data_IF_603732644689
#
_entry.id   IF_603732644689
#
_cell.length_a   1.000
_cell.length_b   1.000
_cell.length_c   1.000
_cell.angle_alpha   90.00
_cell.angle_beta   90.00
_cell.angle_gamma   90.00
#
_symmetry.space_group_name_H-M   'P 1'
#
loop_
_entity.id
_entity.type
_entity.pdbx_description
1 polymer ?
#
# COMPACT_ATOMS: atom_id res chain seq x y z
N UNK A 1 -3.22 -3.59 -26.83
CA UNK A 1 -1.93 -3.93 -25.71
C UNK A 1 -1.30 -2.65 -25.17
N UNK A 2 -0.41 -2.40 -26.34
CA UNK A 2 0.75 -1.77 -26.42
C UNK A 2 0.47 -0.18 -26.61
N UNK A 3 -0.49 0.28 -27.25
CA UNK A 3 -1.20 1.30 -27.04
C UNK A 3 -1.67 1.83 -25.94
N UNK A 4 -2.67 1.52 -25.04
CA UNK A 4 -3.07 1.72 -23.87
C UNK A 4 -1.78 1.95 -22.88
N UNK A 5 -0.88 0.79 -23.40
CA UNK A 5 0.50 1.25 -22.02
C UNK A 5 1.18 2.48 -22.81
N UNK A 6 1.14 2.92 -23.64
CA UNK A 6 1.89 4.39 -23.95
C UNK A 6 0.78 5.48 -23.94
N UNK A 7 -0.53 5.35 -24.04
CA UNK A 7 -1.66 6.31 -23.82
C UNK A 7 -1.53 6.61 -22.04
N UNK A 8 -1.56 5.37 -21.79
CA UNK A 8 -1.44 5.32 -19.78
C UNK A 8 0.01 5.91 -19.24
N UNK A 9 0.92 5.82 -19.72
CA UNK A 9 2.15 6.76 -19.86
C UNK A 9 2.37 8.17 -19.99
N UNK A 10 1.56 8.42 -21.21
CA UNK A 10 2.17 10.14 -21.35
C UNK A 10 0.40 10.47 -20.50
N UNK A 11 -0.68 10.02 -19.78
CA UNK A 11 -1.15 10.16 -18.95
C UNK A 11 -0.13 10.68 -17.47
N UNK A 12 0.19 9.68 -17.12
CA UNK A 12 1.30 9.40 -15.77
C UNK A 12 2.15 10.67 -15.67
N UNK A 13 2.94 10.81 -16.86
CA UNK A 13 3.54 11.67 -17.17
C UNK A 13 3.65 13.20 -16.93
N UNK A 14 2.03 13.52 -17.48
CA UNK A 14 1.38 14.70 -17.84
C UNK A 14 1.06 15.06 -16.22
N UNK A 15 0.52 14.24 -15.26
CA UNK A 15 -0.07 14.21 -14.13
C UNK A 15 1.24 14.42 -13.38
N UNK A 16 2.46 13.85 -12.99
CA UNK A 16 3.11 14.10 -12.23
C UNK A 16 3.63 15.23 -12.71
N UNK A 17 4.03 15.86 -14.29
CA UNK A 17 4.79 17.07 -14.10
C UNK A 17 3.87 18.28 -14.17
N UNK A 18 2.78 18.38 -13.95
CA UNK A 18 1.72 19.07 -13.53
C UNK A 18 1.57 19.32 -12.00
N UNK A 19 2.07 18.25 -11.42
CA UNK A 19 2.52 18.55 -9.79
C UNK A 19 4.01 19.21 -9.80
N UNK A 20 5.09 19.41 -10.64
CA UNK A 20 6.12 19.74 -10.51
C UNK A 20 7.13 18.40 -9.53
N UNK A 21 6.44 17.54 -9.54
CA UNK A 21 7.21 16.12 -8.99
C UNK A 21 8.22 15.03 -9.52
N UNK A 22 8.19 15.65 -11.01
CA UNK A 22 8.84 14.60 -12.09
C UNK A 22 10.24 14.87 -11.93
N UNK A 23 11.09 13.95 -11.53
CA UNK A 23 12.47 13.66 -11.46
C UNK A 23 13.24 12.92 -12.77
N UNK A 24 14.35 13.10 -13.18
CA UNK A 24 15.03 12.53 -13.80
C UNK A 24 15.04 10.99 -13.95
N UNK A 25 15.24 10.32 -12.63
CA UNK A 25 15.07 8.48 -12.17
C UNK A 25 13.97 8.02 -12.62
N UNK A 26 13.29 9.16 -11.98
CA UNK A 26 11.33 8.53 -12.24
C UNK A 26 10.79 8.83 -13.72
N UNK A 27 11.51 9.61 -14.45
CA UNK A 27 10.60 9.95 -16.02
C UNK A 27 11.93 8.68 -16.66
N UNK A 28 12.90 8.20 -16.40
CA UNK A 28 13.57 7.34 -16.76
C UNK A 28 12.71 5.95 -16.35
N UNK A 29 12.43 5.28 -15.51
CA UNK A 29 11.66 4.38 -14.24
C UNK A 29 10.51 4.84 -15.57
N UNK A 30 9.72 5.27 -15.73
CA UNK A 30 8.44 5.49 -16.53
C UNK A 30 8.48 5.14 -17.84
N UNK A 31 9.62 5.51 -18.46
CA UNK A 31 9.86 5.40 -19.93
C UNK A 31 10.52 3.45 -20.15
N UNK A 32 11.17 3.17 -18.60
CA UNK A 32 11.76 1.77 -18.74
C UNK A 32 10.48 0.64 -18.51
N UNK A 33 9.55 1.21 -18.27
CA UNK A 33 8.61 0.40 -17.81
C UNK A 33 7.70 -0.28 -19.04
N UNK A 34 7.22 -1.81 -19.17
CA UNK A 34 7.31 -2.78 -19.92
C UNK A 34 5.68 -3.02 -19.78
N UNK A 35 5.45 -2.99 -18.52
CA UNK A 35 4.11 -3.38 -17.91
C UNK A 35 3.28 -2.37 -17.32
N UNK A 36 1.41 -2.53 -17.31
CA UNK A 36 0.63 -1.41 -17.00
C UNK A 36 0.97 -1.53 -15.86
N UNK A 37 1.33 -2.20 -14.78
CA UNK A 37 0.99 -2.74 -13.54
C UNK A 37 2.33 -2.27 -13.13
N UNK A 38 3.27 -2.10 -13.72
CA UNK A 38 4.77 -0.89 -13.18
C UNK A 38 4.44 0.40 -13.98
N UNK A 39 3.64 0.60 -14.24
CA UNK A 39 3.47 2.44 -14.60
C UNK A 39 2.50 2.78 -13.52
N UNK A 40 1.26 1.88 -13.08
CA UNK A 40 0.37 2.19 -11.79
C UNK A 40 0.92 1.98 -10.70
N UNK A 41 2.35 1.30 -10.59
CA UNK A 41 3.26 1.32 -9.19
C UNK A 41 3.72 2.64 -9.04
N UNK A 42 4.77 2.65 -10.04
CA UNK A 42 5.57 4.58 -10.06
C UNK A 42 4.37 5.64 -10.07
N UNK A 43 3.39 5.40 -10.79
CA UNK A 43 2.31 6.63 -10.65
C UNK A 43 1.80 6.93 -8.56
N UNK A 44 1.38 5.80 -8.61
CA UNK A 44 0.99 5.40 -7.12
C UNK A 44 0.98 6.67 -5.87
N UNK A 45 2.49 7.29 -5.74
CA UNK A 45 2.32 8.26 -4.70
C UNK A 45 2.08 9.77 -5.18
N UNK A 46 2.09 9.75 -6.91
CA UNK A 46 1.38 10.99 -7.33
C UNK A 46 0.18 11.35 -7.69
N UNK A 47 -1.00 9.86 -7.34
CA UNK A 47 -2.13 9.73 -7.61
C UNK A 47 -3.03 10.65 -6.76
N UNK A 48 -3.67 11.27 -7.33
CA UNK A 48 -4.90 12.31 -6.21
C UNK A 48 -5.23 11.41 -5.24
N UNK A 49 -4.79 11.26 -4.01
CA UNK A 49 -5.99 10.58 -3.40
C UNK A 49 -6.98 11.28 -2.41
N UNK A 50 -7.98 10.92 -2.00
CA UNK A 50 -8.93 11.10 -1.33
C UNK A 50 -8.73 11.36 -0.11
N UNK A 51 -9.22 12.03 0.95
CA UNK A 51 -8.50 12.66 2.28
C UNK A 51 -8.19 11.12 3.47
N UNK A 52 -7.43 10.84 3.05
CA UNK A 52 -6.12 9.65 4.03
C UNK A 52 -6.00 10.04 5.79
N UNK A 53 -5.87 9.09 6.39
CA UNK A 53 -5.02 9.02 7.80
C UNK A 53 -4.24 9.70 7.61
N UNK A 54 -2.95 9.38 6.91
CA UNK A 54 -2.21 10.13 6.47
C UNK A 54 -1.97 11.09 6.17
N UNK A 55 -2.80 11.57 5.00
CA UNK A 55 -3.17 12.94 4.56
C UNK A 55 -3.37 14.36 5.97
N UNK A 56 -4.42 13.52 6.34
CA UNK A 56 -4.95 14.15 7.95
C UNK A 56 -3.25 14.25 8.98
N UNK A 57 -3.19 13.36 8.71
CA UNK A 57 -1.90 14.04 9.66
C UNK A 57 -0.72 14.35 9.28
N UNK A 58 -0.26 14.37 8.16
CA UNK A 58 0.62 15.48 7.22
C UNK A 58 0.06 17.23 7.66
N UNK A 59 -1.59 17.47 7.38
CA UNK A 59 -2.23 18.23 7.43
C UNK A 59 -2.02 18.59 9.04
N UNK A 60 -1.86 17.91 9.85
CA UNK A 60 -2.03 18.04 11.39
C UNK A 60 -0.13 18.22 11.80
N UNK A 61 0.78 18.50 10.84
CA UNK A 61 1.91 18.62 11.03
C UNK A 61 3.08 17.20 11.02
N UNK A 62 2.54 15.96 11.04
CA UNK A 62 3.49 15.19 11.72
C UNK A 62 4.20 14.31 10.75
N UNK A 63 4.28 15.18 9.69
CA UNK A 63 5.32 14.82 8.37
C UNK A 63 6.36 14.65 9.03
N UNK A 64 7.44 15.44 9.68
CA UNK A 64 8.30 15.42 10.12
C UNK A 64 8.72 14.48 11.21
N UNK A 65 7.52 14.16 12.00
CA UNK A 65 8.03 12.66 13.23
C UNK A 65 7.68 11.03 12.25
N UNK A 66 7.27 11.67 10.91
CA UNK A 66 7.34 10.34 10.34
C UNK A 66 8.79 10.19 9.15
N UNK A 67 9.01 11.83 8.82
CA UNK A 67 10.58 11.18 8.45
C UNK A 67 11.69 10.91 9.67
N UNK A 68 11.42 11.61 10.51
CA UNK A 68 12.12 10.95 11.68
C UNK A 68 12.35 9.40 12.16
N UNK A 69 11.10 8.51 12.17
CA UNK A 69 10.81 7.48 12.25
C UNK A 69 11.51 6.24 10.97
N UNK A 70 11.73 7.02 9.63
CA UNK A 70 12.09 6.59 8.64
C UNK A 70 13.70 6.83 8.51
N UNK A 71 14.09 7.52 9.27
CA UNK A 71 15.52 8.18 8.92
C UNK A 71 16.66 7.29 10.03
N UNK A 72 17.13 6.06 9.31
CA UNK A 72 18.22 5.60 10.11
C UNK A 72 19.08 6.12 11.10
N UNK A 73 17.71 6.30 12.48
CA UNK A 73 18.48 6.79 13.82
C UNK A 73 18.80 5.81 14.56
N UNK A 74 20.29 4.68 14.24
CA UNK A 74 20.79 3.94 15.24
C UNK A 74 21.79 5.05 15.71
N UNK A 75 21.88 6.27 16.10
CA UNK A 75 23.14 6.88 17.07
C UNK A 75 21.98 7.78 18.11
N UNK A 76 20.72 7.84 17.62
CA UNK A 76 20.23 8.27 19.05
C UNK A 76 19.37 7.67 19.69
N UNK A 77 19.97 7.33 20.95
CA UNK A 77 19.96 6.33 22.01
C UNK A 77 19.09 6.95 23.09
N UNK A 78 18.90 8.44 22.81
CA UNK A 78 18.99 9.11 24.22
C UNK A 78 17.24 9.75 24.39
N UNK A 79 17.05 9.86 23.05
CA UNK A 79 15.93 10.50 22.95
C UNK A 79 14.54 9.63 23.61
N UNK A 80 13.39 9.39 24.15
CA UNK A 80 12.19 9.48 24.29
C UNK A 80 11.45 9.58 23.58
N UNK A 81 10.47 8.87 23.47
CA UNK A 81 8.99 8.92 22.24
C UNK A 81 8.73 10.01 23.03
N UNK A 82 8.53 10.35 24.26
CA UNK A 82 8.00 11.49 24.29
C UNK A 82 8.35 12.88 24.31
N UNK A 83 9.74 12.79 24.31
CA UNK A 83 10.16 14.12 24.00
C UNK A 83 10.31 14.23 22.55
N UNK A 84 10.29 13.58 21.43
CA UNK A 84 10.28 13.37 20.24
C UNK A 84 8.71 13.90 19.73
N UNK A 85 7.65 13.55 20.11
CA UNK A 85 6.31 13.59 20.07
C UNK A 85 5.77 14.88 20.81
N UNK A 86 6.40 15.55 22.19
CA UNK A 86 6.45 16.98 22.44
C UNK A 86 6.09 17.95 22.01
N UNK A 87 6.74 18.07 20.80
CA UNK A 87 6.89 19.16 19.56
C UNK A 87 5.32 18.96 19.06
N UNK A 88 4.97 18.09 18.94
CA UNK A 88 3.77 17.68 18.08
C UNK A 88 2.41 17.51 18.96
N UNK A 89 2.61 17.83 19.88
CA UNK A 89 1.31 18.33 20.72
C UNK A 89 0.28 19.31 20.34
N UNK A 90 -0.70 19.31 19.98
CA UNK A 90 -1.57 20.01 19.59
C UNK A 90 -2.95 19.99 19.89
N UNK A 91 -3.81 20.76 19.86
CA UNK A 91 -5.50 20.80 20.02
C UNK A 91 -6.26 19.30 19.23
N UNK A 92 -5.80 19.11 18.17
CA UNK A 92 -5.95 18.33 17.12
C UNK A 92 -4.96 17.00 17.38
N UNK A 93 -4.24 17.03 17.87
CA UNK A 93 -2.96 15.77 18.10
C UNK A 93 -3.10 15.83 20.11
N UNK A 94 -3.93 15.18 20.94
CA UNK A 94 -3.94 15.38 22.05
C UNK A 94 -2.57 14.80 23.01
N UNK A 95 -2.30 13.78 22.73
CA UNK A 95 -1.05 13.28 23.03
C UNK A 95 -0.23 12.72 22.46
N UNK A 96 1.10 11.97 23.00
CA UNK A 96 1.78 11.32 22.15
C UNK A 96 1.73 9.76 21.53
N UNK A 97 0.78 9.84 21.78
CA UNK A 97 0.31 7.94 21.02
C UNK A 97 -0.58 8.47 19.91
N UNK A 98 -1.58 9.35 19.73
CA UNK A 98 -1.74 10.28 18.76
C UNK A 98 -1.09 10.85 17.91
N UNK A 99 0.27 11.26 18.12
CA UNK A 99 1.21 12.20 17.58
C UNK A 99 1.68 10.36 16.82
N UNK A 100 2.35 10.06 17.35
CA UNK A 100 2.86 8.54 16.81
C UNK A 100 1.97 7.45 15.70
N UNK A 101 0.75 7.59 16.27
CA UNK A 101 -0.13 6.99 15.32
C UNK A 101 -0.12 7.76 13.92
N UNK A 102 -0.28 8.89 13.97
CA UNK A 102 -0.62 9.84 12.59
C UNK A 102 0.64 9.79 11.75
N UNK A 103 2.23 9.47 12.62
CA UNK A 103 3.13 9.81 11.76
C UNK A 103 3.32 8.11 11.30
N UNK A 104 2.97 6.87 11.84
CA UNK A 104 2.84 5.45 11.74
C UNK A 104 1.65 5.75 10.73
N UNK A 105 0.63 6.16 10.18
CA UNK A 105 -0.10 6.26 9.17
C UNK A 105 0.26 7.11 7.99
N UNK A 106 1.47 7.85 8.21
CA UNK A 106 2.26 8.57 7.23
C UNK A 106 3.09 7.73 6.42
N UNK A 107 4.14 6.66 7.72
CA UNK A 107 5.25 6.05 7.02
C UNK A 107 4.46 4.64 6.07
N UNK A 108 3.05 4.30 6.71
CA UNK A 108 2.45 2.95 5.97
C UNK A 108 2.17 3.30 4.94
N UNK A 109 1.11 4.58 4.53
CA UNK A 109 1.33 4.89 3.06
C UNK A 109 2.50 5.52 2.41
N UNK A 110 3.38 5.80 2.77
CA UNK A 110 4.57 5.97 2.02
C UNK A 110 5.29 4.28 1.76
N UNK A 111 5.80 3.98 2.65
CA UNK A 111 5.39 2.40 2.45
C UNK A 111 5.30 1.69 1.85
N UNK A 112 3.73 2.02 1.79
CA UNK A 112 2.70 0.98 0.95
C UNK A 112 2.94 0.86 -0.47
N UNK A 113 3.05 2.38 -1.00
CA UNK A 113 3.53 3.08 -2.07
C UNK A 113 4.41 2.92 -3.10
N UNK A 114 5.59 2.65 -2.37
CA UNK A 114 6.61 2.34 -3.02
C UNK A 114 6.19 1.05 -4.17
N UNK A 115 7.04 1.71 -5.32
CA UNK A 115 7.05 1.05 -6.37
C UNK A 115 7.89 -0.25 -6.36
N UNK A 116 8.77 -0.46 -5.58
CA UNK A 116 10.04 -1.46 -5.59
C UNK A 116 9.23 -2.26 -4.50
N UNK A 117 9.09 -2.19 -3.16
CA UNK A 117 8.35 -2.59 -2.27
C UNK A 117 7.20 -3.61 -3.01
N UNK A 118 6.25 -2.95 -3.69
CA UNK A 118 5.01 -3.54 -4.38
C UNK A 118 5.11 -4.28 -5.60
N UNK A 119 6.45 -4.45 -6.40
CA UNK A 119 6.88 -4.98 -7.41
C UNK A 119 7.80 -6.87 -6.76
N UNK A 120 8.87 -6.15 -5.59
CA UNK A 120 8.85 -7.32 -4.42
C UNK A 120 8.00 -8.37 -3.69
N UNK A 121 6.89 -7.41 -3.50
CA UNK A 121 6.06 -8.00 -2.26
C UNK A 121 5.04 -9.35 -3.78
N UNK A 122 4.52 -8.64 -4.87
CA UNK A 122 3.87 -9.31 -5.77
C UNK A 122 4.49 -11.05 -5.98
N UNK A 123 6.29 -10.48 -6.58
CA UNK A 123 6.84 -11.39 -6.51
C UNK A 123 7.08 -12.79 -5.31
N UNK A 124 6.89 -12.22 -4.40
CA UNK A 124 6.94 -13.03 -3.52
C UNK A 124 5.60 -13.67 -3.24
N UNK A 125 4.37 -13.06 -3.03
CA UNK A 125 3.44 -13.50 -3.26
C UNK A 125 3.44 -14.33 -3.97
N UNK A 126 3.36 -14.55 -5.33
CA UNK A 126 3.16 -15.47 -6.20
C UNK A 126 3.87 -16.69 -5.92
N UNK A 127 5.29 -16.37 -5.60
CA UNK A 127 5.99 -17.69 -5.63
C UNK A 127 5.58 -18.48 -4.74
N UNK A 128 5.19 -18.11 -3.18
CA UNK A 128 5.05 -18.54 -2.04
C UNK A 128 3.58 -18.05 -1.33
N UNK A 129 2.72 -17.36 -1.65
CA UNK A 129 1.39 -17.16 -1.44
C UNK A 129 0.94 -18.70 -1.68
N UNK A 130 -0.53 -18.52 -0.67
CA UNK A 130 -1.48 -19.23 -0.84
C UNK A 130 -2.90 -18.85 -1.23
N UNK A 131 -3.61 -19.19 -2.27
CA UNK A 131 -4.85 -19.59 -1.64
C UNK A 131 -5.36 -20.01 -0.27
N UNK A 132 -6.45 -19.55 0.52
CA UNK A 132 -7.37 -19.87 1.72
C UNK A 132 -8.43 -19.89 1.35
N UNK A 133 -9.45 -20.75 1.44
CA UNK A 133 -10.96 -20.54 1.50
C UNK A 133 -11.51 -20.87 2.82
N UNK A 134 -12.67 -20.22 3.13
CA UNK A 134 -13.51 -20.47 4.47
C UNK A 134 -14.95 -20.26 4.37
N UNK A 135 -15.57 -21.10 4.65
CA UNK A 135 -17.01 -21.26 4.60
C UNK A 135 -18.05 -19.77 5.21
N UNK A 136 -18.07 -19.11 5.02
CA UNK A 136 -18.96 -18.06 5.50
C UNK A 136 -20.57 -18.26 5.79
N UNK A 137 -21.21 -18.34 7.09
CA UNK A 137 -22.04 -18.74 7.74
C UNK A 137 -21.90 -19.90 8.46
N UNK A 138 -23.64 -20.32 9.08
CA UNK A 138 -23.55 -21.89 9.85
C UNK A 138 -22.98 -22.43 8.34
N UNK A 139 -22.99 -23.74 9.30
CA UNK A 139 -23.10 -25.10 8.48
C UNK A 139 -24.35 -26.15 8.29
N UNK A 140 -25.26 -25.56 9.07
CA UNK A 140 -26.32 -26.13 8.63
C UNK A 140 -27.70 -24.90 7.19
N UNK A 141 -27.06 -24.09 7.22
CA UNK A 141 -27.31 -23.30 6.18
C UNK A 141 -26.77 -23.06 4.63
N UNK A 142 -25.92 -24.18 4.77
CA UNK A 142 -24.63 -24.79 3.61
C UNK A 142 -25.20 -26.09 3.05
N UNK A 143 -26.15 -26.60 3.84
CA UNK A 143 -27.03 -27.57 3.55
C UNK A 143 -28.15 -27.54 2.88
N UNK A 144 -28.83 -26.70 3.42
CA UNK A 144 -30.03 -26.17 2.56
C UNK A 144 -30.10 -25.66 1.22
N UNK A 145 -29.26 -25.04 0.75
CA UNK A 145 -28.63 -23.99 0.22
C UNK A 145 -28.02 -24.93 -1.11
N UNK A 146 -28.65 -24.97 -2.71
CA UNK A 146 -27.85 -25.87 -3.32
C UNK A 146 -26.70 -24.60 -4.06
N UNK A 147 -26.79 -23.65 -3.92
CA UNK A 147 -25.53 -23.16 -4.68
C UNK A 147 -24.26 -23.30 -3.39
N UNK A 148 -24.62 -22.97 -2.32
CA UNK A 148 -23.62 -23.17 -0.90
C UNK A 148 -23.31 -24.93 -1.43
N UNK A 149 -23.92 -26.10 -1.81
CA UNK A 149 -23.32 -27.09 -1.83
C UNK A 149 -22.29 -27.25 -2.62
N UNK A 150 -22.59 -26.63 -3.97
CA UNK A 150 -21.18 -26.64 -4.89
C UNK A 150 -20.41 -26.23 -4.28
N UNK A 151 -20.15 -25.67 -3.21
CA UNK A 151 -18.76 -24.94 -3.29
C UNK A 151 -18.08 -25.82 -1.63
N UNK A 152 -18.99 -26.87 -0.95
CA UNK A 152 -18.69 -27.96 0.41
C UNK A 152 -16.86 -28.10 0.29
N UNK A 153 -16.55 -28.21 -1.32
CA UNK A 153 -15.31 -28.99 -1.68
C UNK A 153 -14.21 -27.71 -1.33
N UNK A 154 -14.43 -26.50 -1.43
CA UNK A 154 -13.69 -25.68 -1.06
C UNK A 154 -13.86 -24.57 0.48
N UNK A 155 -14.80 -25.26 1.49
CA UNK A 155 -15.22 -24.84 2.55
C UNK A 155 -13.79 -24.50 3.59
N UNK A 156 -12.97 -25.63 3.82
CA UNK A 156 -11.30 -25.08 4.10
C UNK A 156 -10.28 -25.69 3.31
N UNK A 157 -10.14 -24.95 2.17
CA UNK A 157 -8.98 -25.36 1.05
C UNK A 157 -8.07 -24.02 0.84
N UNK A 158 -6.98 -24.84 0.77
CA UNK A 158 -5.56 -24.03 0.60
C UNK A 158 -4.57 -24.73 -0.30
N UNK A 159 -4.21 -23.96 -1.38
CA UNK A 159 -3.37 -24.06 -1.95
C UNK A 159 -2.31 -22.89 -2.60
N UNK A 160 -0.94 -23.33 -2.93
CA UNK A 160 0.05 -22.38 -3.96
C UNK A 160 -0.64 -21.40 -5.38
N UNK A 161 -0.37 -20.18 -5.08
CA UNK A 161 -1.07 -19.15 -5.87
C UNK A 161 -0.47 -20.13 -7.64
N UNK A 162 0.53 -20.08 -7.75
CA UNK A 162 1.17 -20.15 -8.95
C UNK A 162 0.97 -21.77 -9.62
N UNK A 163 0.13 -22.31 -8.84
CA UNK A 163 -0.27 -23.85 -9.26
C UNK A 163 -2.06 -23.76 -9.62
N UNK A 164 -2.68 -23.10 -9.25
CA UNK A 164 -4.14 -22.69 -9.01
C UNK A 164 -4.40 -23.19 -10.38
N UNK A 165 -5.13 -23.94 -11.00
CA UNK A 165 -5.78 -24.65 -11.91
C UNK A 165 -6.67 -23.92 -12.51
N UNK A 166 -7.03 -22.94 -13.84
CA UNK A 166 -8.73 -22.03 -13.59
C UNK A 166 -9.37 -22.68 -14.06
N UNK A 167 -9.60 -24.02 -13.86
CA UNK A 167 -11.01 -24.46 -13.60
C UNK A 167 -11.79 -24.48 -11.78
N UNK A 168 -10.83 -24.05 -11.11
CA UNK A 168 -11.05 -23.79 -9.27
C UNK A 168 -12.22 -23.02 -9.03
#
# INVERSE_FOLDING_TARGET
YLRNLEQRREEIVRSITEQEKMTPELATAIEGAMKLQELEDLYLPYRPKKRTRASIARERGLESLAQLMLADTTEDTTSTIESLTAPFITEEVPDSEAALQGAMDIVAEDVSDRADFRAYLRDAIWRQGKVKTVMVGDEETAETDEVRQVFLKYADYEEPIHQLPSHR
#
